data_IF_198516853367
#
_entry.id   IF_198516853367
#
_cell.length_a   1.000
_cell.length_b   1.000
_cell.length_c   1.000
_cell.angle_alpha   90.00
_cell.angle_beta   90.00
_cell.angle_gamma   90.00
#
_symmetry.space_group_name_H-M   'P 1'
#
loop_
_entity.id
_entity.type
_entity.pdbx_description
1 polymer ?
#
# COMPACT_ATOMS: atom_id res chain seq x y z
N UNK A 1 -24.03 16.73 -17.01
CA UNK A 1 -22.75 16.24 -16.44
C UNK A 1 -21.49 16.25 -17.22
N UNK A 2 -20.83 17.69 -17.17
CA UNK A 2 -19.24 17.67 -18.06
C UNK A 2 -18.70 16.39 -17.89
N UNK A 3 -18.23 15.63 -18.84
CA UNK A 3 -17.45 14.79 -19.15
C UNK A 3 -16.33 15.28 -19.19
N UNK A 4 -15.84 15.38 -17.98
CA UNK A 4 -14.45 15.35 -17.56
C UNK A 4 -13.16 14.42 -17.37
N UNK A 5 -12.94 14.19 -18.90
CA UNK A 5 -12.08 13.11 -18.83
C UNK A 5 -10.94 13.84 -19.51
N UNK A 6 -9.37 13.01 -19.61
CA UNK A 6 -8.84 13.32 -20.12
C UNK A 6 -7.85 12.13 -21.21
N UNK A 7 -6.92 12.25 -22.15
CA UNK A 7 -6.16 11.11 -22.49
C UNK A 7 -4.76 10.78 -21.76
N UNK A 8 -5.10 9.52 -21.41
CA UNK A 8 -3.56 9.75 -20.40
C UNK A 8 -2.58 8.73 -21.80
N UNK A 9 -1.57 9.11 -22.21
CA UNK A 9 -0.13 8.12 -22.91
C UNK A 9 0.44 7.38 -21.92
N UNK A 10 -0.07 6.16 -22.34
CA UNK A 10 0.71 4.63 -22.02
C UNK A 10 2.05 4.40 -23.04
N UNK A 11 3.07 4.27 -22.23
CA UNK A 11 4.71 4.50 -22.97
C UNK A 11 4.13 2.57 -23.79
N UNK A 12 3.64 1.33 -23.03
CA UNK A 12 3.84 0.10 -22.84
C UNK A 12 3.30 -0.04 -23.63
N UNK A 13 1.95 0.63 -23.87
CA UNK A 13 1.38 -0.06 -25.10
C UNK A 13 1.34 1.26 -26.55
N UNK A 14 2.00 2.27 -26.68
CA UNK A 14 1.92 3.48 -27.72
C UNK A 14 1.16 3.49 -27.67
N UNK A 15 -0.17 4.26 -26.82
CA UNK A 15 -1.53 4.22 -27.11
C UNK A 15 -2.11 5.25 -25.76
N UNK A 16 -3.08 6.02 -26.34
CA UNK A 16 -3.58 6.91 -25.43
C UNK A 16 -4.85 5.85 -25.03
N UNK A 17 -5.03 5.93 -23.50
CA UNK A 17 -6.02 5.97 -23.07
C UNK A 17 -6.98 6.80 -22.31
N UNK A 18 -8.73 7.12 -22.90
CA UNK A 18 -9.35 7.89 -21.97
C UNK A 18 -9.72 7.42 -20.26
N UNK A 19 -9.20 8.30 -19.30
CA UNK A 19 -9.47 8.80 -17.94
C UNK A 19 -10.46 9.76 -17.74
N UNK A 20 -11.92 8.95 -16.89
CA UNK A 20 -12.36 9.99 -16.32
C UNK A 20 -11.98 10.67 -15.12
N UNK A 21 -11.78 11.72 -15.08
CA UNK A 21 -11.52 12.64 -14.02
C UNK A 21 -12.94 12.59 -12.70
N UNK A 22 -12.14 12.11 -11.33
CA UNK A 22 -12.84 11.64 -10.36
C UNK A 22 -12.28 12.81 -9.26
N UNK A 23 -13.04 13.92 -8.59
CA UNK A 23 -12.93 15.02 -7.58
C UNK A 23 -12.18 13.84 -6.59
N UNK A 24 -11.00 14.20 -5.69
CA UNK A 24 -10.12 13.66 -4.68
C UNK A 24 -9.48 12.43 -5.19
N UNK A 25 -9.70 12.05 -6.45
CA UNK A 25 -9.07 10.81 -6.87
C UNK A 25 -7.74 11.94 -7.67
N UNK A 26 -6.72 10.73 -7.47
CA UNK A 26 -5.46 10.73 -8.37
C UNK A 26 -5.48 10.59 -9.91
N UNK A 27 -4.58 11.46 -10.97
CA UNK A 27 -4.08 11.27 -11.68
C UNK A 27 -3.28 10.16 -12.10
N UNK A 28 -3.06 9.18 -13.20
CA UNK A 28 -2.65 8.00 -13.18
C UNK A 28 -1.78 8.64 -14.22
N UNK A 29 -0.50 8.28 -14.26
CA UNK A 29 0.18 9.32 -15.44
C UNK A 29 1.10 7.99 -16.69
N UNK A 30 0.33 6.81 -16.06
CA UNK A 30 0.57 5.58 -17.14
C UNK A 30 -0.32 4.89 -16.70
N UNK A 31 -0.65 3.78 -17.39
CA UNK A 31 -1.79 2.65 -16.69
C UNK A 31 -2.76 2.78 -16.92
N UNK A 32 -3.29 3.65 -17.61
CA UNK A 32 -5.09 4.31 -17.20
C UNK A 32 -6.04 2.92 -17.50
N UNK A 33 -5.96 2.18 -18.74
CA UNK A 33 -6.20 0.97 -18.66
C UNK A 33 -6.39 -0.09 -18.20
N UNK A 34 -5.64 -0.18 -17.20
CA UNK A 34 -5.94 -0.70 -15.68
C UNK A 34 -6.30 -0.24 -14.63
N UNK A 35 -6.32 1.16 -14.46
CA UNK A 35 -6.68 1.93 -13.18
C UNK A 35 -8.12 2.10 -13.79
N UNK A 36 -8.23 1.99 -14.97
CA UNK A 36 -10.00 2.18 -15.15
C UNK A 36 -10.32 0.67 -14.59
N UNK A 37 -9.89 0.03 -15.06
CA UNK A 37 -10.64 -2.00 -14.61
C UNK A 37 -10.80 -1.67 -13.06
N UNK A 38 -9.86 -1.38 -12.16
CA UNK A 38 -10.00 -1.01 -10.94
C UNK A 38 -11.08 -0.18 -10.41
N UNK A 39 -10.99 0.99 -11.20
CA UNK A 39 -11.97 1.79 -10.79
C UNK A 39 -13.50 1.60 -11.00
N UNK A 40 -14.10 0.76 -11.67
CA UNK A 40 -14.89 0.31 -11.39
C UNK A 40 -15.79 -0.18 -10.37
N UNK A 41 -14.41 -1.10 -9.28
CA UNK A 41 -14.57 -1.93 -8.27
C UNK A 41 -14.77 -0.75 -7.02
N UNK A 42 -13.81 0.22 -7.66
CA UNK A 42 -13.14 1.29 -5.96
C UNK A 42 -14.66 2.03 -6.17
N UNK A 43 -15.61 2.16 -7.06
CA UNK A 43 -17.12 2.49 -7.10
C UNK A 43 -17.85 1.91 -6.18
N UNK A 44 -18.10 0.43 -5.99
CA UNK A 44 -19.01 -0.47 -5.92
C UNK A 44 -18.20 -0.63 -4.31
N UNK A 45 -17.48 -0.60 -4.12
CA UNK A 45 -16.59 -1.14 -2.79
C UNK A 45 -16.26 -0.67 -1.64
N UNK A 46 -15.64 1.37 -2.53
CA UNK A 46 -14.63 2.15 -1.74
C UNK A 46 -13.22 1.67 -2.06
N UNK A 47 -12.41 2.49 -1.48
CA UNK A 47 -11.30 2.10 -1.92
C UNK A 47 -10.61 1.89 -0.63
N UNK A 48 -9.26 1.30 -0.69
CA UNK A 48 -8.16 0.66 0.19
C UNK A 48 -8.24 1.40 1.40
N UNK A 49 -8.65 1.72 2.68
CA UNK A 49 -8.17 2.79 3.47
C UNK A 49 -6.99 2.30 4.61
N UNK A 50 -6.05 3.25 4.27
CA UNK A 50 -4.85 3.01 4.75
C UNK A 50 -4.77 4.54 5.87
N UNK A 51 -3.71 4.32 6.65
CA UNK A 51 -3.75 5.49 7.83
C UNK A 51 -2.03 5.90 7.24
N UNK A 52 -1.73 7.19 7.03
CA UNK A 52 -0.32 7.68 7.07
C UNK A 52 0.00 7.96 8.50
N UNK A 53 0.80 7.54 9.31
CA UNK A 53 1.70 7.72 10.67
C UNK A 53 2.13 9.08 10.80
N UNK A 54 2.07 9.16 11.54
CA UNK A 54 2.77 10.62 12.43
C UNK A 54 4.01 10.67 12.90
N UNK A 55 4.82 11.82 13.55
CA UNK A 55 5.76 11.23 14.47
C UNK A 55 5.52 11.16 15.58
N UNK A 56 6.34 10.75 16.33
CA UNK A 56 6.14 10.83 18.07
C UNK A 56 5.48 11.95 18.70
N UNK A 57 5.04 11.56 19.81
CA UNK A 57 4.80 13.41 20.73
C UNK A 57 6.21 13.40 21.12
N UNK A 58 6.58 14.84 21.23
CA UNK A 58 7.60 15.52 22.06
C UNK A 58 8.43 14.83 23.28
N UNK A 59 7.28 14.51 24.25
CA UNK A 59 7.54 13.48 25.23
C UNK A 59 8.53 12.28 25.23
N UNK A 60 7.99 11.62 23.84
CA UNK A 60 9.03 10.19 23.87
C UNK A 60 10.30 10.29 22.99
N UNK A 61 11.56 10.03 23.82
CA UNK A 61 12.70 9.64 23.20
C UNK A 61 13.19 8.85 22.14
N UNK A 62 13.44 8.45 21.51
CA UNK A 62 14.02 7.84 21.14
C UNK A 62 15.27 7.55 20.76
N UNK A 63 16.21 5.99 21.03
CA UNK A 63 17.35 5.63 20.76
C UNK A 63 17.20 5.16 19.12
N UNK A 64 19.00 4.37 19.19
CA UNK A 64 19.04 3.90 18.00
C UNK A 64 19.69 2.26 18.55
N UNK A 65 20.04 2.25 20.17
CA UNK A 65 20.31 1.06 21.01
C UNK A 65 19.00 0.82 21.94
N UNK A 66 18.87 -0.48 22.06
CA UNK A 66 18.37 -0.74 23.32
C UNK A 66 19.07 -0.70 24.73
N UNK A 67 18.14 0.08 25.20
CA UNK A 67 18.77 0.21 26.73
C UNK A 67 17.61 -0.25 28.05
N UNK A 68 17.93 0.20 29.33
CA UNK A 68 16.85 -0.10 30.04
C UNK A 68 15.94 1.04 30.09
N UNK A 69 16.05 2.26 29.80
CA UNK A 69 14.74 3.18 29.67
C UNK A 69 14.33 3.47 28.22
N UNK A 70 15.03 2.57 27.20
CA UNK A 70 14.82 2.68 25.75
C UNK A 70 14.40 1.13 25.70
N UNK A 71 13.11 0.31 25.97
CA UNK A 71 12.79 -0.85 26.00
C UNK A 71 11.79 -1.11 25.00
N UNK A 72 10.75 -0.08 24.18
CA UNK A 72 9.88 -0.40 23.25
C UNK A 72 10.39 -0.45 21.53
N UNK A 73 10.45 -1.12 21.24
CA UNK A 73 10.63 -1.62 19.65
C UNK A 73 9.64 -0.64 18.82
N UNK A 74 10.07 0.12 17.94
CA UNK A 74 9.37 0.90 16.95
C UNK A 74 9.69 0.42 15.48
N UNK A 75 9.19 0.84 14.60
CA UNK A 75 9.30 0.26 13.11
C UNK A 75 9.50 2.18 12.91
N UNK A 76 10.88 2.61 12.43
CA UNK A 76 11.20 3.85 11.79
C UNK A 76 10.89 3.67 10.08
N UNK A 77 11.35 2.78 9.50
CA UNK A 77 11.41 2.32 8.36
C UNK A 77 11.77 1.45 7.60
N UNK A 78 11.34 0.62 6.39
CA UNK A 78 11.77 -0.43 5.93
C UNK A 78 12.39 -0.33 4.74
N UNK A 79 13.33 -1.35 4.20
CA UNK A 79 14.24 -1.51 2.96
C UNK A 79 13.67 -2.96 2.40
N UNK A 80 14.19 -2.96 1.35
CA UNK A 80 14.66 -4.30 0.66
C UNK A 80 15.55 -5.42 1.00
N UNK A 81 15.35 -6.24 1.60
CA UNK A 81 16.44 -7.12 1.60
C UNK A 81 16.62 -7.90 0.58
N UNK A 82 18.05 -7.80 -0.73
CA UNK A 82 17.79 -8.13 -1.71
C UNK A 82 18.16 -9.96 -1.63
N UNK A 83 18.73 -10.23 -0.40
CA UNK A 83 18.83 -11.77 -0.29
C UNK A 83 18.03 -12.48 -0.02
N UNK A 84 16.54 -12.09 0.36
CA UNK A 84 15.21 -12.95 0.31
C UNK A 84 14.67 -12.30 -0.10
N UNK A 85 14.83 -10.88 -0.77
CA UNK A 85 13.22 -10.50 -1.44
C UNK A 85 12.53 -9.68 -0.23
N UNK A 86 12.22 -9.60 0.82
CA UNK A 86 11.70 -9.11 1.71
C UNK A 86 11.95 -7.93 2.57
N UNK A 87 10.81 -7.27 3.41
CA UNK A 87 11.16 -6.33 4.02
C UNK A 87 12.38 -6.16 4.87
N UNK A 88 13.19 -5.86 5.24
CA UNK A 88 14.02 -5.20 6.26
C UNK A 88 14.04 -4.18 6.99
N UNK A 89 13.70 -4.46 8.53
CA UNK A 89 13.02 -3.31 8.93
C UNK A 89 14.25 -2.79 10.11
N UNK A 90 14.10 -1.51 9.89
CA UNK A 90 15.06 -0.20 10.56
C UNK A 90 13.83 0.17 11.79
N UNK A 91 14.90 -0.40 12.95
CA UNK A 91 14.33 -0.06 13.82
C UNK A 91 14.45 0.33 15.53
N UNK A 92 13.97 1.28 15.66
CA UNK A 92 14.38 2.27 16.99
C UNK A 92 13.83 1.92 18.37
N UNK A 93 14.16 2.22 19.30
CA UNK A 93 13.74 1.91 20.50
C UNK A 93 13.62 3.38 21.48
N UNK A 94 12.05 3.22 21.83
CA UNK A 94 11.70 4.56 22.89
C UNK A 94 11.46 3.98 24.34
N UNK A 95 11.49 5.50 25.29
CA UNK A 95 10.96 5.21 26.49
C UNK A 95 9.25 5.25 27.26
N UNK A 96 8.97 5.43 25.88
CA UNK A 96 7.41 5.13 25.96
C UNK A 96 6.76 4.31 24.64
N UNK A 97 5.96 3.78 25.13
CA UNK A 97 5.18 2.88 23.33
C UNK A 97 4.67 4.15 22.54
N UNK A 98 5.67 3.73 21.55
CA UNK A 98 4.42 4.33 20.12
C UNK A 98 3.39 3.94 20.17
N UNK A 99 2.41 5.30 18.82
CA UNK A 99 1.65 4.65 18.36
C UNK A 99 1.31 3.14 17.72
N UNK A 100 0.19 2.63 17.71
CA UNK A 100 0.31 1.06 17.12
C UNK A 100 1.05 0.01 17.86
N UNK A 101 1.93 0.36 18.90
CA UNK A 101 2.31 -0.87 19.58
C UNK A 101 0.80 -1.64 20.19
N UNK A 102 1.03 -2.76 20.39
CA UNK A 102 0.30 -4.15 20.63
C UNK A 102 -0.68 -4.06 19.86
N UNK A 103 -0.82 -3.25 18.49
CA UNK A 103 -1.81 -3.91 17.62
C UNK A 103 -1.22 -4.40 16.62
N UNK A 104 -1.96 -5.43 16.22
CA UNK A 104 -1.98 -6.76 14.58
C UNK A 104 -1.82 -5.59 13.60
N UNK A 105 -1.34 -5.49 12.70
CA UNK A 105 -1.22 -4.08 11.60
C UNK A 105 -0.29 -4.42 10.05
N UNK A 106 -0.66 -4.28 9.18
CA UNK A 106 0.43 -4.30 8.19
C UNK A 106 0.96 -2.66 7.88
N UNK A 107 2.31 -2.50 7.92
CA UNK A 107 3.23 -1.47 7.71
C UNK A 107 3.86 -1.90 6.31
N UNK A 108 3.31 -0.65 5.52
CA UNK A 108 4.19 0.05 4.20
C UNK A 108 4.83 1.14 4.36
N UNK A 109 6.33 1.35 4.62
CA UNK A 109 7.20 2.45 4.35
C UNK A 109 7.09 2.99 3.10
N UNK A 110 6.93 4.50 3.56
CA UNK A 110 6.78 5.61 2.25
C UNK A 110 7.93 5.23 1.18
N UNK A 111 9.44 5.00 1.49
CA UNK A 111 10.43 5.06 1.13
C UNK A 111 10.55 3.62 -0.03
N UNK A 112 9.80 2.49 0.17
CA UNK A 112 9.45 1.42 -0.41
C UNK A 112 8.82 0.76 -1.16
N UNK A 113 8.57 0.61 -2.45
CA UNK A 113 8.01 0.17 -3.62
C UNK A 113 8.05 -1.24 -2.73
N UNK A 114 6.62 -2.20 -2.77
CA UNK A 114 6.31 -3.56 -2.69
C UNK A 114 6.23 -3.69 -1.07
N UNK A 115 6.85 -4.81 -0.93
CA UNK A 115 6.14 -5.82 0.44
C UNK A 115 5.76 -5.02 1.62
N UNK A 116 4.63 -5.16 1.72
CA UNK A 116 3.76 -4.97 3.24
C UNK A 116 4.79 -5.32 4.25
N UNK A 117 4.90 -4.99 5.43
CA UNK A 117 5.41 -5.72 6.62
C UNK A 117 4.30 -6.17 7.79
N UNK A 118 4.20 -7.75 7.85
CA UNK A 118 2.88 -8.06 8.44
C UNK A 118 3.50 -8.17 10.30
N UNK A 119 2.94 -7.30 10.94
CA UNK A 119 3.48 -7.27 12.37
C UNK A 119 2.12 -7.95 13.22
N UNK A 120 2.21 -9.38 13.12
CA UNK A 120 1.11 -10.09 13.62
C UNK A 120 0.55 -10.26 14.99
N UNK A 121 1.81 -9.93 15.86
CA UNK A 121 1.79 -10.09 17.27
C UNK A 121 2.37 -8.52 17.55
N UNK A 122 2.08 -7.75 16.86
CA UNK A 122 1.32 -5.63 17.29
C UNK A 122 3.38 -5.80 18.38
N UNK A 123 4.64 -6.38 18.00
CA UNK A 123 5.34 -6.56 18.51
C UNK A 123 6.29 -4.98 18.37
N UNK A 124 6.07 -3.98 17.60
CA UNK A 124 6.57 -2.93 17.38
C UNK A 124 5.36 -1.55 17.01
N UNK A 125 6.20 -0.63 17.71
CA UNK A 125 5.53 0.90 17.86
C UNK A 125 5.56 1.49 15.97
N UNK A 126 5.12 2.54 15.97
CA UNK A 126 6.12 3.51 14.70
C UNK A 126 5.97 4.62 15.45
N UNK A 127 7.29 5.54 14.65
CA UNK A 127 8.12 6.22 15.35
C UNK A 127 8.81 7.22 14.21
N UNK A 128 8.13 7.10 13.01
CA UNK A 128 8.49 7.89 11.82
C UNK A 128 6.60 8.38 10.75
N UNK A 129 7.18 9.38 10.40
CA UNK A 129 5.50 10.10 9.45
C UNK A 129 5.53 9.70 8.56
N UNK A 130 6.68 8.90 7.86
CA UNK A 130 7.02 8.06 6.50
C UNK A 130 6.19 6.83 6.41
N UNK A 131 5.38 6.03 7.00
CA UNK A 131 4.86 4.83 7.09
C UNK A 131 3.22 4.80 6.38
N UNK A 132 2.93 4.07 6.18
CA UNK A 132 0.99 3.84 5.95
C UNK A 132 0.79 2.53 7.12
N UNK A 133 -0.12 2.54 7.77
CA UNK A 133 -0.51 1.25 8.46
C UNK A 133 -2.12 1.20 7.78
N UNK A 134 -1.51 -0.19 8.17
CA UNK A 134 -3.74 -1.05 8.21
C UNK A 134 -3.48 -1.61 9.44
N UNK A 135 -4.48 -1.27 10.20
CA UNK A 135 -5.26 -1.91 11.71
C UNK A 135 -6.50 -2.79 11.26
N UNK A 136 -6.46 -4.34 11.35
CA UNK A 136 -7.56 -4.87 11.15
C UNK A 136 -6.87 -7.08 11.80
N UNK A 137 -7.57 -7.54 12.07
CA UNK A 137 -7.50 -8.64 11.99
C UNK A 137 -6.74 -9.65 11.65
N UNK A 138 -5.95 -10.77 11.84
CA UNK A 138 -5.02 -11.33 10.99
C UNK A 138 -5.44 -11.68 10.40
N UNK A 139 -6.50 -12.62 9.77
CA UNK A 139 -6.99 -12.79 8.40
C UNK A 139 -7.29 -12.09 7.05
N UNK A 140 -8.06 -10.72 7.61
CA UNK A 140 -7.72 -9.84 6.87
C UNK A 140 -6.63 -8.83 6.44
N UNK A 141 -5.77 -9.21 7.10
CA UNK A 141 -4.27 -7.70 6.71
C UNK A 141 -3.38 -9.29 6.16
N UNK A 142 -3.84 -10.91 6.01
CA UNK A 142 -3.18 -11.24 5.27
C UNK A 142 -3.40 -11.80 3.76
N UNK A 143 -4.84 -11.10 3.74
CA UNK A 143 -5.55 -11.01 2.41
C UNK A 143 -5.14 -9.94 1.36
N UNK A 144 -4.95 -8.81 2.41
CA UNK A 144 -4.34 -7.18 2.00
C UNK A 144 -3.02 -7.60 1.53
N UNK A 145 -2.30 -8.12 2.11
CA UNK A 145 -1.09 -8.14 2.48
C UNK A 145 -0.46 -9.43 0.76
N UNK A 146 -1.40 -10.16 0.46
CA UNK A 146 -1.06 -10.45 -0.14
C UNK A 146 -1.86 -10.17 -2.04
N UNK A 147 -2.83 -9.57 -1.37
CA UNK A 147 -2.69 -8.58 -2.73
C UNK A 147 -1.55 -7.38 -2.93
N UNK A 148 -1.39 -6.98 -1.59
CA UNK A 148 -0.51 -5.70 -2.07
C UNK A 148 1.06 -6.15 -2.25
N UNK A 149 1.30 -7.49 -2.08
CA UNK A 149 2.65 -8.21 -2.78
C UNK A 149 2.75 -8.57 -3.93
N UNK A 150 1.93 -8.28 -4.55
CA UNK A 150 1.76 -8.73 -6.03
C UNK A 150 2.38 -7.64 -7.00
N UNK A 151 2.88 -8.09 -8.29
CA UNK A 151 3.37 -6.82 -9.23
C UNK A 151 2.25 -5.59 -9.79
N UNK A 152 1.03 -6.13 -9.71
CA UNK A 152 0.21 -5.64 -10.19
C UNK A 152 -0.44 -4.33 -9.26
N UNK A 153 -0.25 -4.69 -7.91
CA UNK A 153 -0.64 -3.40 -6.72
C UNK A 153 1.14 -2.37 -6.95
N UNK A 154 2.26 -2.66 -7.09
CA UNK A 154 3.21 -2.15 -7.53
C UNK A 154 3.10 -1.89 -8.77
N UNK A 155 2.51 -1.92 -9.96
CA UNK A 155 1.87 -1.10 -10.89
C UNK A 155 0.80 0.16 -10.68
N UNK A 156 -0.08 -0.41 -10.12
CA UNK A 156 -0.97 1.02 -9.36
C UNK A 156 -0.14 1.96 -8.80
N UNK A 157 0.89 1.36 -8.03
CA UNK A 157 1.61 2.57 -6.66
C UNK A 157 2.49 3.56 -7.99
N UNK A 158 3.32 2.96 -8.90
CA UNK A 158 4.26 3.60 -9.82
C UNK A 158 3.21 4.25 -10.81
N UNK A 159 2.04 4.09 -11.05
CA UNK A 159 0.95 4.70 -12.17
C UNK A 159 0.94 6.04 -11.56
N UNK A 160 0.57 6.03 -10.03
CA UNK A 160 0.96 7.57 -9.49
C UNK A 160 1.85 8.32 -8.70
N UNK A 161 3.25 7.69 -9.18
CA UNK A 161 4.40 7.75 -8.86
C UNK A 161 5.19 9.35 -9.24
N UNK A 162 4.17 10.58 -8.42
CA UNK A 162 4.82 12.17 -9.15
C UNK A 162 6.19 12.50 -8.68
N UNK A 163 6.44 11.60 -7.63
CA UNK A 163 7.62 11.93 -6.78
C UNK A 163 8.44 10.39 -7.26
N UNK A 164 9.75 10.95 -7.61
CA UNK A 164 10.47 9.79 -7.68
C UNK A 164 10.97 8.89 -6.21
N UNK A 165 10.58 7.83 -6.00
CA UNK A 165 11.03 6.54 -5.02
C UNK A 165 10.21 6.97 -3.83
N UNK A 166 8.69 7.88 -3.66
CA UNK A 166 7.99 7.61 -2.86
C UNK A 166 6.51 6.91 -2.96
N UNK A 167 5.60 5.85 -2.13
CA UNK A 167 4.72 5.49 -2.12
C UNK A 167 3.92 7.02 -1.41
N UNK A 168 2.49 7.34 -2.13
CA UNK A 168 2.00 7.97 -1.59
C UNK A 168 1.04 7.69 -1.40
N UNK A 169 0.17 8.13 -0.40
CA UNK A 169 -1.78 7.96 0.11
C UNK A 169 -2.20 7.92 -1.13
N UNK A 170 -2.50 8.37 -1.75
CA UNK A 170 -3.61 8.64 -2.82
C UNK A 170 -3.20 7.68 -3.81
N UNK A 171 -1.88 6.64 -3.78
CA UNK A 171 -2.37 5.54 -4.95
C UNK A 171 -3.00 4.71 -4.41
N UNK A 172 -3.34 4.31 -2.70
CA UNK A 172 -4.52 3.55 -2.58
C UNK A 172 -6.04 3.50 -2.71
N UNK A 173 -6.19 4.80 -3.57
CA UNK A 173 -7.20 5.49 -4.18
C UNK A 173 -7.86 4.66 -5.17
N UNK A 174 -6.52 3.90 -5.50
CA UNK A 174 -7.37 2.82 -7.01
C UNK A 174 -7.39 1.84 -6.75
N UNK A 175 -6.87 1.38 -5.14
CA UNK A 175 -7.23 -0.40 -5.36
C UNK A 175 -8.53 -0.35 -4.00
N UNK A 176 -9.53 -1.02 -5.11
CA UNK A 176 -10.66 -1.21 -4.14
C UNK A 176 -10.53 -1.54 -2.74
N UNK A 177 -11.19 -1.76 -2.02
CA UNK A 177 -11.53 -2.49 -0.25
C UNK A 177 -11.75 -3.50 -0.98
N UNK A 178 -10.88 -4.40 -1.18
CA UNK A 178 -10.61 -6.02 -1.21
C UNK A 178 -11.60 -6.80 -0.36
N UNK A 179 -11.64 -6.47 0.92
CA UNK A 179 -12.28 -7.05 1.80
C UNK A 179 -13.93 -7.40 1.35
N UNK A 180 -14.29 -6.45 0.96
CA UNK A 180 -15.84 -6.46 0.39
C UNK A 180 -16.22 -7.41 -0.97
N UNK A 181 -15.06 -7.52 -1.69
CA UNK A 181 -14.97 -8.62 -2.99
C UNK A 181 -14.87 -9.80 -2.80
N UNK A 182 -16.06 -10.31 -2.39
CA UNK A 182 -16.14 -11.97 -1.59
C UNK A 182 -15.77 -13.32 -2.71
N UNK A 183 -16.87 -12.46 -3.86
CA UNK A 183 -16.05 -13.46 -5.21
C UNK A 183 -14.75 -13.72 -5.59
N UNK A 184 -14.06 -12.28 -5.44
CA UNK A 184 -12.64 -12.51 -5.45
C UNK A 184 -11.72 -12.78 -4.45
N UNK A 185 -12.11 -12.62 -3.24
CA UNK A 185 -11.15 -13.52 -2.09
C UNK A 185 -11.28 -14.83 -2.10
N UNK A 186 -12.74 -15.58 -2.44
CA UNK A 186 -12.36 -17.32 -2.76
C UNK A 186 -11.86 -17.64 -3.86
N UNK A 187 -11.03 -16.79 -4.69
CA UNK A 187 -10.29 -17.35 -5.72
C UNK A 187 -8.76 -17.07 -5.15
N UNK A 188 -8.83 -17.69 -3.94
CA UNK A 188 -7.23 -17.71 -3.77
C UNK A 188 -6.37 -18.58 -4.29
N UNK A 189 -5.20 -18.73 -4.31
CA UNK A 189 -4.02 -17.81 -3.83
C UNK A 189 -4.38 -16.31 -4.64
N UNK A 190 -4.24 -14.97 -3.96
CA UNK A 190 -4.20 -13.72 -4.72
C UNK A 190 -2.89 -13.52 -4.64
N UNK A 191 -2.50 -14.06 -6.34
CA UNK A 191 -1.63 -13.55 -6.93
C UNK A 191 -1.75 -12.90 -8.55
N UNK A 192 -1.31 -12.53 -9.37
CA UNK A 192 -0.83 -11.37 -10.51
C UNK A 192 -1.98 -11.64 -11.58
N UNK A 193 -1.49 -13.37 -11.75
CA UNK A 193 -3.14 -14.55 -12.66
C UNK A 193 -4.06 -14.17 -12.11
N UNK A 194 -4.30 -14.81 -10.86
CA UNK A 194 -5.81 -14.02 -10.50
C UNK A 194 -6.24 -12.71 -10.61
N UNK A 195 -5.68 -11.61 -10.08
CA UNK A 195 -6.14 -10.71 -10.33
C UNK A 195 -6.92 -10.68 -11.73
N UNK A 196 -5.17 -10.80 -12.63
CA UNK A 196 -5.48 -10.05 -14.51
C UNK A 196 -6.98 -11.22 -14.68
N UNK A 197 -7.53 -12.08 -14.40
CA UNK A 197 -8.49 -13.05 -14.67
C UNK A 197 -9.82 -12.34 -14.05
N UNK A 198 -9.98 -12.33 -13.09
CA UNK A 198 -11.17 -11.41 -11.86
C UNK A 198 -11.26 -9.94 -12.69
N UNK A 199 -10.09 -8.71 -12.85
CA UNK A 199 -10.25 -7.27 -13.34
C UNK A 199 -10.58 -7.65 -14.75
N UNK A 200 -9.90 -9.04 -15.77
CA UNK A 200 -10.34 -9.23 -17.13
C UNK A 200 -9.26 -8.41 -17.76
N UNK A 201 -8.11 -8.82 -16.97
CA UNK A 201 -6.83 -8.14 -17.83
C UNK A 201 -6.83 -8.56 -19.39
N UNK A 202 -6.61 -8.03 -20.22
CA UNK A 202 -6.02 -8.33 -21.70
C UNK A 202 -4.68 -8.65 -22.04
N UNK A 203 -4.31 -9.58 -22.97
CA UNK A 203 -3.05 -10.18 -23.40
C UNK A 203 -2.12 -9.21 -22.99
N UNK A 204 -2.32 -7.80 -23.32
CA UNK A 204 -1.49 -6.75 -23.72
C UNK A 204 -1.64 -6.42 -22.27
N UNK A 205 -2.01 -6.63 -21.26
CA UNK A 205 -1.91 -5.38 -19.88
C UNK A 205 -0.92 -6.48 -18.98
N UNK A 206 -0.45 -7.98 -18.98
CA UNK A 206 0.30 -8.63 -18.36
C UNK A 206 2.08 -8.79 -19.29
#
# INVERSE_FOLDING_TARGET
ESNNSINVYDNDRSTYTNYKLKINYPIPIFGAHIINKFMKYVDLYGSLAVIKTNMPSKTVKLSNIYAKDFTYKNINSATIDKSYNGPCLDIKYSNEPCKYYQQTKLVLPHKMYGFPYLDAEGSYGICNRDNYVIVDNIDNLNIIKEFLSTKTALYIYESTRYRMKYLEKYAFEFIPNILKMTDFIKKRPINDLNIATFFCFDTDDI
#
